data_IF_492316959615
#
_entry.id   IF_492316959615
#
_cell.length_a   1.000
_cell.length_b   1.000
_cell.length_c   1.000
_cell.angle_alpha   90.00
_cell.angle_beta   90.00
_cell.angle_gamma   90.00
#
_symmetry.space_group_name_H-M   'P 1'
#
loop_
_entity.id
_entity.type
_entity.pdbx_description
1 polymer ?
#
# COMPACT_ATOMS: atom_id res chain seq x y z
N UNK A 1 -1.29 -6.15 18.85
CA UNK A 1 -0.52 -6.56 18.30
C UNK A 1 -0.82 -7.70 17.00
N UNK A 2 -0.51 -7.57 15.77
CA UNK A 2 -0.98 -8.28 14.96
C UNK A 2 -0.39 -9.65 14.42
N UNK A 3 -1.09 -10.37 13.95
CA UNK A 3 -0.64 -11.83 13.35
C UNK A 3 -0.75 -11.32 11.82
N UNK A 4 0.71 -11.36 11.36
CA UNK A 4 1.28 -10.55 10.29
C UNK A 4 0.77 -12.15 9.49
N UNK A 5 0.95 -13.00 9.82
CA UNK A 5 0.59 -14.59 9.21
C UNK A 5 -1.10 -14.66 8.75
N UNK A 6 -2.16 -14.20 9.27
CA UNK A 6 -3.54 -13.61 9.34
C UNK A 6 -3.72 -12.34 8.32
N UNK A 7 -3.21 -11.98 7.30
CA UNK A 7 -3.34 -10.48 6.90
C UNK A 7 -2.56 -9.98 5.16
N UNK A 8 -3.14 -10.18 4.56
CA UNK A 8 -2.28 -9.85 3.37
C UNK A 8 -2.13 -8.80 2.82
N UNK A 9 -0.84 -8.07 2.51
CA UNK A 9 -0.43 -7.25 1.70
C UNK A 9 -0.51 -7.47 -0.16
N UNK A 10 -1.08 -5.85 -0.53
CA UNK A 10 -1.12 -5.78 -2.32
C UNK A 10 0.09 -4.75 -2.22
N UNK A 11 0.87 -5.33 -2.85
CA UNK A 11 2.31 -4.43 -3.53
C UNK A 11 1.83 -3.98 -4.99
N UNK A 12 1.69 -3.21 -5.22
CA UNK A 12 1.38 -2.48 -6.94
C UNK A 12 3.01 -1.55 -6.92
N UNK A 13 3.34 -2.21 -7.92
CA UNK A 13 4.53 -1.56 -8.56
C UNK A 13 4.81 -2.07 -9.84
N UNK A 14 4.93 -1.70 -11.08
CA UNK A 14 5.21 -1.66 -12.32
C UNK A 14 6.81 -2.49 -12.66
N UNK A 15 7.62 -1.40 -11.84
CA UNK A 15 8.96 -2.50 -12.13
C UNK A 15 9.03 -4.08 -11.22
N UNK A 16 9.36 -4.70 -12.08
CA UNK A 16 9.29 -6.28 -11.29
C UNK A 16 10.33 -6.55 -10.33
N UNK A 17 11.74 -5.95 -10.55
CA UNK A 17 12.77 -6.17 -9.40
C UNK A 17 12.63 -5.44 -7.98
N UNK A 18 11.73 -3.81 -8.05
CA UNK A 18 11.23 -3.42 -6.82
C UNK A 18 9.82 -4.17 -6.04
N UNK A 19 8.86 -4.51 -6.95
CA UNK A 19 8.41 -5.13 -6.93
C UNK A 19 8.52 -6.66 -5.86
N UNK A 20 9.30 -7.40 -6.45
CA UNK A 20 9.84 -8.33 -6.32
C UNK A 20 10.51 -8.51 -4.56
N UNK A 21 11.32 -7.27 -4.50
CA UNK A 21 12.22 -7.21 -3.67
C UNK A 21 11.04 -6.57 -2.31
N UNK A 22 10.43 -5.45 -2.79
CA UNK A 22 9.22 -5.72 -1.67
C UNK A 22 8.76 -6.63 -1.18
N UNK A 23 7.94 -7.17 -1.66
CA UNK A 23 7.17 -8.69 -1.81
C UNK A 23 7.88 -9.61 -0.96
N UNK A 24 8.95 -9.66 -1.06
CA UNK A 24 9.97 -10.98 -0.66
C UNK A 24 10.52 -9.91 0.95
N UNK A 25 10.62 -9.29 1.02
CA UNK A 25 10.47 -8.58 2.50
C UNK A 25 9.82 -8.84 3.62
N UNK A 26 8.25 -8.26 2.54
CA UNK A 26 7.37 -8.54 3.79
C UNK A 26 6.63 -10.29 3.83
N UNK A 27 7.01 -11.09 2.97
CA UNK A 27 6.87 -12.60 2.90
C UNK A 27 7.66 -12.99 4.04
N UNK A 28 9.18 -12.08 4.20
CA UNK A 28 9.86 -12.96 5.02
C UNK A 28 9.38 -12.47 6.43
N UNK A 29 9.09 -10.98 7.05
CA UNK A 29 8.53 -10.92 7.61
C UNK A 29 6.71 -11.09 8.48
N UNK A 30 6.41 -12.47 7.81
CA UNK A 30 5.43 -13.15 7.89
C UNK A 30 4.11 -12.79 6.95
N UNK A 31 3.67 -11.81 5.93
CA UNK A 31 2.76 -11.63 5.47
C UNK A 31 2.81 -12.05 3.92
N UNK A 32 1.05 -12.52 4.58
CA UNK A 32 0.93 -13.12 2.77
C UNK A 32 1.29 -11.75 1.77
N UNK A 33 1.55 -12.20 0.55
CA UNK A 33 1.37 -10.99 -0.01
C UNK A 33 1.33 -10.97 -1.62
N UNK A 34 0.23 -10.40 -2.29
CA UNK A 34 -0.13 -10.43 -3.64
C UNK A 34 0.21 -9.46 -3.84
N UNK A 35 0.66 -9.64 -5.76
CA UNK A 35 1.43 -8.42 -6.76
C UNK A 35 0.57 -8.27 -7.18
N UNK A 36 1.09 -7.20 -7.58
CA UNK A 36 -0.33 -6.38 -8.96
C UNK A 36 0.89 -5.26 -9.91
N UNK A 37 0.98 -5.17 -10.87
CA UNK A 37 2.00 -4.45 -12.04
C UNK A 37 0.92 -3.29 -12.63
N UNK A 38 -0.37 -3.12 -12.34
CA UNK A 38 -0.98 -1.79 -13.17
C UNK A 38 -2.10 -1.42 -11.54
N UNK A 39 -2.71 0.07 -12.24
CA UNK A 39 -3.46 0.01 -10.79
C UNK A 39 -5.17 -0.57 -11.36
N UNK A 40 -5.26 -1.11 -12.05
CA UNK A 40 -6.70 -1.75 -12.38
C UNK A 40 -6.39 -3.26 -11.37
N UNK A 41 -5.63 -3.96 -11.84
CA UNK A 41 -5.61 -4.74 -10.60
C UNK A 41 -5.36 -4.90 -9.44
N UNK A 42 -5.06 -3.83 -8.88
CA UNK A 42 -5.07 -2.94 -7.33
C UNK A 42 -6.76 -2.95 -6.48
N UNK A 43 -7.27 -2.54 -7.94
CA UNK A 43 -8.60 -2.26 -7.81
C UNK A 43 -9.39 -3.29 -7.72
N UNK A 44 -9.13 -4.32 -8.47
CA UNK A 44 -9.37 -5.54 -8.24
C UNK A 44 -9.39 -6.67 -7.18
N UNK A 45 -8.40 -6.26 -7.01
CA UNK A 45 -7.83 -7.17 -5.66
C UNK A 45 -7.95 -6.16 -3.81
N UNK A 46 -8.27 -5.28 -3.87
CA UNK A 46 -8.11 -4.60 -3.01
C UNK A 46 -9.09 -5.05 -1.75
N UNK A 47 -10.11 -5.25 -2.10
CA UNK A 47 -11.28 -5.66 -1.04
C UNK A 47 -10.23 -6.83 -0.50
N UNK A 48 -9.25 -7.40 -0.80
CA UNK A 48 -8.89 -8.93 -0.08
C UNK A 48 -7.81 -9.11 0.42
N UNK A 49 -7.31 -7.85 0.62
CA UNK A 49 -6.28 -7.64 1.34
C UNK A 49 -6.24 -6.81 2.55
N UNK A 50 -5.69 -6.46 3.52
CA UNK A 50 -5.06 -5.89 4.98
C UNK A 50 -4.71 -4.41 4.79
N UNK A 51 -3.75 -4.65 3.70
CA UNK A 51 -3.24 -3.09 3.33
C UNK A 51 -2.79 -2.97 2.05
N UNK A 52 -2.23 -2.38 1.33
CA UNK A 52 -1.87 -2.08 0.05
C UNK A 52 -0.69 -0.91 -0.35
N UNK A 53 0.52 -1.67 -0.57
CA UNK A 53 1.73 -0.47 -0.78
C UNK A 53 1.61 -0.17 -2.37
N UNK A 54 1.53 0.92 -2.44
CA UNK A 54 1.10 1.73 -3.69
C UNK A 54 2.06 2.85 -4.25
N UNK A 55 2.86 2.30 -5.66
CA UNK A 55 3.51 3.32 -6.42
C UNK A 55 2.87 4.09 -7.00
N UNK A 56 2.72 5.52 -7.01
CA UNK A 56 2.17 6.62 -7.31
C UNK A 56 2.27 6.42 -9.03
N UNK A 57 3.30 6.05 -9.48
CA UNK A 57 3.82 6.20 -10.90
C UNK A 57 3.47 4.52 -11.49
N UNK A 58 2.29 4.28 -12.05
CA UNK A 58 1.79 3.19 -12.61
C UNK A 58 1.52 3.74 -14.12
N UNK A 59 1.43 2.24 -14.92
CA UNK A 59 1.16 2.71 -16.51
C UNK A 59 0.23 2.99 -16.52
N UNK A 60 -1.07 2.44 -16.11
CA UNK A 60 -2.47 2.90 -16.38
C UNK A 60 -3.25 4.11 -15.92
N UNK A 61 -2.89 3.95 -14.01
CA UNK A 61 -3.12 4.66 -13.66
C UNK A 61 -2.17 6.12 -12.48
N UNK A 62 -2.65 7.10 -11.87
CA UNK A 62 -1.39 6.99 -11.13
C UNK A 62 -2.15 6.83 -9.40
N UNK A 63 -0.84 6.10 -8.81
CA UNK A 63 -1.20 5.58 -7.32
C UNK A 63 -2.40 6.61 -7.21
N UNK A 64 -2.84 8.17 -6.67
CA UNK A 64 -3.51 8.87 -6.26
C UNK A 64 -4.88 8.76 -6.82
N UNK A 65 -4.93 8.36 -8.16
CA UNK A 65 -5.93 7.76 -8.48
C UNK A 65 -6.50 6.22 -7.64
N UNK A 66 -5.87 5.29 -7.91
CA UNK A 66 -5.99 4.72 -7.81
C UNK A 66 -6.91 4.61 -5.97
N UNK A 67 -5.95 5.37 -5.28
CA UNK A 67 -6.00 5.69 -3.43
C UNK A 67 -7.61 6.57 -4.06
N UNK A 68 -7.84 7.31 -4.55
CA UNK A 68 -9.38 8.23 -4.71
C UNK A 68 -10.33 6.74 -4.71
N UNK A 69 -10.19 5.70 -5.54
CA UNK A 69 -11.10 5.11 -6.28
C UNK A 69 -11.68 3.83 -5.54
N UNK A 70 -10.61 3.54 -4.93
CA UNK A 70 -10.44 2.96 -3.47
C UNK A 70 -11.31 3.50 -2.14
N UNK A 71 -10.89 4.70 -1.96
CA UNK A 71 -11.90 5.76 -0.99
C UNK A 71 -13.47 5.77 -1.74
N UNK A 72 -13.66 5.39 -2.46
CA UNK A 72 -15.00 5.63 -3.18
C UNK A 72 -15.98 4.40 -3.12
N UNK A 73 -15.35 3.34 -3.05
CA UNK A 73 -16.00 1.77 -2.38
C UNK A 73 -16.09 1.57 -1.54
N UNK A 74 -17.36 1.30 -0.90
CA UNK A 74 -17.63 0.74 0.49
C UNK A 74 -16.48 -0.34 0.91
N UNK A 75 -16.15 -1.45 0.29
CA UNK A 75 -15.41 -2.41 0.63
C UNK A 75 -13.84 -1.86 0.68
N UNK A 76 -13.41 -0.65 0.57
CA UNK A 76 -11.96 -0.30 0.50
C UNK A 76 -11.98 1.22 0.80
N UNK A 77 -12.64 1.64 1.50
CA UNK A 77 -12.84 2.61 1.73
C UNK A 77 -12.42 2.96 2.90
N UNK A 78 -12.07 2.26 3.74
CA UNK A 78 -10.51 2.45 5.11
C UNK A 78 -9.64 1.50 4.83
N UNK A 79 -9.72 0.87 3.76
CA UNK A 79 -7.59 -0.17 3.47
C UNK A 79 -6.69 0.85 3.79
N UNK A 80 -5.85 0.20 4.37
CA UNK A 80 -4.70 1.60 4.64
C UNK A 80 -4.10 1.10 3.49
N UNK A 81 -3.29 2.25 2.92
CA UNK A 81 -2.87 2.89 2.08
C UNK A 81 -1.16 3.57 1.99
N UNK A 82 -0.40 2.57 1.84
CA UNK A 82 1.10 3.59 2.07
C UNK A 82 1.81 3.65 0.57
N UNK A 83 1.65 4.60 0.12
CA UNK A 83 2.54 5.35 -0.93
C UNK A 83 4.18 4.84 -0.82
N UNK A 84 4.46 4.73 -2.06
CA UNK A 84 6.16 4.57 -2.36
C UNK A 84 6.47 5.27 -3.51
N UNK A 85 7.21 5.99 -3.53
CA UNK A 85 7.34 6.59 -4.69
C UNK A 85 9.03 7.09 -5.02
N UNK A 86 9.69 6.71 -6.12
CA UNK A 86 11.31 6.97 -6.41
C UNK A 86 11.13 8.47 -7.24
N UNK A 87 10.02 8.68 -7.90
CA UNK A 87 9.64 10.17 -8.70
C UNK A 87 9.20 10.96 -8.03
N UNK A 88 8.07 11.21 -7.15
CA UNK A 88 7.47 11.79 -6.36
C UNK A 88 7.71 12.02 -4.78
N UNK A 89 8.77 12.91 -5.24
CA UNK A 89 9.36 13.05 -3.72
C UNK A 89 9.39 14.13 -3.23
N UNK A 90 8.83 15.04 -3.51
CA UNK A 90 8.48 16.44 -3.17
C UNK A 90 7.64 16.32 -1.86
N UNK A 91 7.87 16.94 -1.20
CA UNK A 91 6.46 17.74 -0.22
C UNK A 91 5.37 17.94 -0.34
N UNK A 92 4.90 18.77 -1.43
CA UNK A 92 4.36 18.98 -2.36
C UNK A 92 3.39 17.46 -3.12
N UNK A 93 4.33 16.77 -3.54
CA UNK A 93 3.51 15.17 -3.66
C UNK A 93 3.06 14.50 -2.76
N UNK A 94 3.89 14.38 -1.75
CA UNK A 94 3.53 14.16 -0.30
C UNK A 94 2.28 14.85 0.25
N UNK A 95 1.96 15.56 -0.09
CA UNK A 95 0.51 16.53 0.90
C UNK A 95 -0.46 15.73 -0.55
N UNK A 96 -0.35 15.84 -1.58
CA UNK A 96 -1.05 15.64 -2.69
C UNK A 96 -1.74 13.88 -2.42
N UNK A 97 -1.20 13.40 -1.92
CA UNK A 97 -0.77 11.61 -1.64
C UNK A 97 -1.53 11.21 -0.44
N UNK A 98 -1.59 12.52 0.00
CA UNK A 98 -1.89 12.37 1.83
C UNK A 98 -3.56 12.75 1.67
N UNK A 99 -3.76 13.38 0.86
CA UNK A 99 -5.06 14.06 0.34
C UNK A 99 -6.06 13.35 -0.47
N UNK A 100 -4.89 12.28 -1.15
CA UNK A 100 -6.16 11.60 -1.92
C UNK A 100 -6.66 10.33 -0.98
N UNK A 101 -6.34 10.28 -0.04
CA UNK A 101 -6.61 9.57 1.33
C UNK A 101 -5.87 8.51 1.39
N UNK A 102 -4.40 8.45 1.35
CA UNK A 102 -3.32 7.84 1.90
C UNK A 102 -2.86 7.57 3.30
N UNK A 103 -2.41 7.01 3.87
CA UNK A 103 -2.51 6.70 5.39
C UNK A 103 -1.04 7.27 5.54
N UNK A 104 0.12 6.73 4.63
CA UNK A 104 1.61 7.20 4.49
C UNK A 104 1.76 6.71 3.26
N UNK A 105 3.18 8.05 3.19
CA UNK A 105 3.84 8.36 2.21
C UNK A 105 5.28 8.21 2.57
N UNK A 106 5.87 7.42 1.42
CA UNK A 106 7.62 7.04 2.09
C UNK A 106 8.21 6.90 0.77
N UNK A 107 9.63 7.57 0.31
CA UNK A 107 10.30 7.92 -0.39
C UNK A 107 11.05 6.36 -0.49
N UNK A 108 11.60 5.95 -1.76
CA UNK A 108 12.25 4.96 -2.01
C UNK A 108 13.37 5.36 -2.01
N UNK A 109 14.84 4.89 -1.87
CA UNK A 109 14.40 3.47 -1.22
C UNK A 109 14.13 3.60 -0.15
N UNK A 110 13.10 2.68 0.23
CA UNK A 110 12.43 2.08 1.54
C UNK A 110 12.98 1.32 2.99
N UNK A 111 12.87 2.28 3.65
CA UNK A 111 13.53 1.35 4.91
C UNK A 111 12.67 0.39 5.33
N UNK A 112 13.11 -1.27 5.18
CA UNK A 112 12.19 -2.33 5.17
C UNK A 112 11.69 -2.34 7.19
N UNK A 113 12.03 -1.83 8.23
CA UNK A 113 11.64 -1.85 9.73
C UNK A 113 10.38 -0.69 9.83
N UNK A 114 10.85 0.19 8.92
CA UNK A 114 10.02 1.70 8.72
C UNK A 114 8.38 1.01 8.31
N UNK A 115 8.70 0.03 7.13
CA UNK A 115 7.68 -0.20 6.02
C UNK A 115 6.78 -1.22 7.11
N UNK A 116 7.40 -1.84 7.60
CA UNK A 116 6.79 -3.00 8.55
C UNK A 116 6.21 -2.52 9.79
N UNK A 117 6.77 -1.45 10.47
CA UNK A 117 6.02 -0.68 11.65
C UNK A 117 4.92 -0.18 11.22
N UNK A 118 4.95 0.54 9.96
CA UNK A 118 3.88 1.06 9.95
C UNK A 118 2.68 0.80 9.11
N UNK A 119 2.73 -0.46 8.49
CA UNK A 119 1.68 -1.43 7.92
C UNK A 119 1.18 -2.37 9.47
N UNK A 120 1.77 -2.97 10.36
CA UNK A 120 1.89 -3.72 11.55
C UNK A 120 0.86 -2.10 12.31
N UNK A 121 0.87 -1.03 12.28
CA UNK A 121 0.19 0.22 13.13
C UNK A 121 -0.64 -0.06 12.23
N UNK A 122 -1.38 0.54 10.97
CA UNK A 122 -2.69 0.73 10.43
C UNK A 122 -2.90 -0.70 10.27
N UNK A 123 -2.81 -1.27 10.18
CA UNK A 123 -3.64 -2.70 10.22
C UNK A 123 -3.86 -2.92 11.27
N UNK A 124 -3.09 -3.28 12.40
CA UNK A 124 -3.93 -3.07 14.18
C UNK A 124 -5.07 -2.10 13.83
N UNK A 125 -4.76 -0.41 14.11
CA UNK A 125 -5.67 0.34 14.00
C UNK A 125 -7.12 -0.22 13.51
N UNK A 126 -7.02 -0.74 12.23
CA UNK A 126 -8.48 -0.99 11.71
C UNK A 126 -8.97 -2.42 12.38
N UNK A 127 -8.39 -3.24 12.91
CA UNK A 127 -8.65 -4.46 13.67
C UNK A 127 -9.20 -4.10 14.99
N UNK A 128 -9.02 -2.83 15.55
CA UNK A 128 -9.51 -2.29 17.17
C UNK A 128 -10.73 -1.44 16.51
N UNK A 129 -10.77 -1.10 15.79
CA UNK A 129 -12.01 -0.67 15.09
C UNK A 129 -13.00 -0.93 14.51
N UNK A 130 -12.62 -2.58 14.42
CA UNK A 130 -14.09 -3.28 14.33
C UNK A 130 -15.08 -3.58 15.30
N UNK A 131 -15.00 -3.15 16.57
CA UNK A 131 -15.62 -3.45 17.76
C UNK A 131 -17.00 -2.22 17.54
#
# INVERSE_FOLDING_TARGET
>A
MIDRTQHSVLVVDDTPSSRYATARSLRAAGFNVVEAAAGAEALELGEFVSAVVLDVHLPDLLGYEVCRLLRSRPTTAQLPVVYVSALYISEEDQQIGMGTGGNAYMVAPVDTQTLLATLDHLIGDQSTVSH
#
